data_IF_593829498649
#
_entry.id   IF_593829498649
#
_cell.length_a   1.000
_cell.length_b   1.000
_cell.length_c   1.000
_cell.angle_alpha   90.00
_cell.angle_beta   90.00
_cell.angle_gamma   90.00
#
_symmetry.space_group_name_H-M   'P 1'
#
loop_
_entity.id
_entity.type
_entity.pdbx_description
1 polymer ?
#
# COMPACT_ATOMS: atom_id res chain seq x y z
N UNK A 1 -18.41 27.95 74.56
CA UNK A 1 -20.05 27.64 73.69
C UNK A 1 -19.71 28.24 72.55
N UNK A 2 -19.40 28.76 70.98
CA UNK A 2 -19.68 29.08 70.67
C UNK A 2 -19.96 28.75 68.98
N UNK A 3 -19.07 27.10 68.70
CA UNK A 3 -19.71 25.81 68.32
C UNK A 3 -20.55 25.49 67.96
N UNK A 4 -21.23 25.75 69.48
CA UNK A 4 -22.77 24.91 69.46
C UNK A 4 -23.57 25.99 69.02
N UNK A 5 -23.28 27.10 68.96
CA UNK A 5 -24.52 27.64 68.04
C UNK A 5 -24.29 27.88 66.65
N UNK A 6 -23.43 27.84 66.07
CA UNK A 6 -23.37 27.66 64.48
C UNK A 6 -23.06 26.40 63.77
N UNK A 7 -23.58 25.15 64.59
CA UNK A 7 -24.44 24.01 63.90
C UNK A 7 -23.00 23.38 62.79
N UNK A 8 -21.65 23.41 63.06
CA UNK A 8 -20.55 22.90 62.15
C UNK A 8 -19.85 22.07 63.06
N UNK A 9 -19.54 20.95 62.57
CA UNK A 9 -19.13 19.84 62.69
C UNK A 9 -17.45 19.99 63.72
N UNK A 10 -17.66 19.93 64.42
CA UNK A 10 -16.48 19.83 65.06
C UNK A 10 -15.00 18.60 64.56
N UNK A 11 -14.31 19.28 63.85
CA UNK A 11 -13.27 18.77 62.82
C UNK A 11 -11.96 19.67 63.22
N UNK A 12 -10.64 19.24 63.09
CA UNK A 12 -9.13 19.63 63.55
C UNK A 12 -9.30 21.41 63.11
N UNK A 13 -9.77 20.88 61.51
CA UNK A 13 -9.19 22.00 60.99
C UNK A 13 -10.60 23.45 60.92
N UNK A 14 -11.91 23.06 61.65
CA UNK A 14 -12.55 24.26 61.61
C UNK A 14 -12.34 24.78 63.08
N UNK A 15 -11.33 23.81 64.24
CA UNK A 15 -11.29 24.78 65.44
C UNK A 15 -10.22 25.41 64.95
N UNK A 16 -9.41 25.05 64.07
CA UNK A 16 -8.28 26.03 63.44
C UNK A 16 -8.88 27.52 63.33
N UNK A 17 -9.87 27.29 62.49
CA UNK A 17 -10.02 28.72 61.74
C UNK A 17 -10.97 28.99 62.26
N UNK A 18 -11.82 28.36 63.62
CA UNK A 18 -12.78 29.62 64.33
C UNK A 18 -11.17 30.06 65.99
N UNK A 19 -10.26 29.22 65.98
CA UNK A 19 -8.97 29.83 67.20
C UNK A 19 -8.73 31.32 66.18
N UNK A 20 -8.19 31.11 64.96
CA UNK A 20 -7.34 31.88 64.22
C UNK A 20 -8.65 33.13 63.92
N UNK A 21 -9.76 33.28 63.76
CA UNK A 21 -11.07 34.27 63.99
C UNK A 21 -10.93 34.92 65.43
N UNK A 22 -11.04 33.87 66.23
CA UNK A 22 -10.95 34.86 67.80
C UNK A 22 -9.51 35.51 67.98
N UNK A 23 -8.68 35.06 67.46
CA UNK A 23 -7.24 35.37 67.91
C UNK A 23 -6.79 36.59 66.83
N UNK A 24 -7.63 37.18 65.80
CA UNK A 24 -7.02 37.81 64.63
C UNK A 24 -6.05 37.88 63.98
N UNK A 25 -5.57 36.92 63.97
CA UNK A 25 -4.34 36.36 63.02
C UNK A 25 -4.34 35.15 61.77
N UNK A 26 -4.13 35.64 60.94
CA UNK A 26 -4.62 34.98 59.40
C UNK A 26 -3.56 33.46 59.53
N UNK A 27 -4.38 32.24 59.40
CA UNK A 27 -3.87 31.02 59.30
C UNK A 27 -2.33 30.76 58.83
N UNK A 28 -1.21 30.75 58.92
CA UNK A 28 -0.18 30.31 58.61
C UNK A 28 -0.06 28.89 58.05
N UNK A 29 0.11 28.65 56.79
CA UNK A 29 0.36 27.70 56.59
C UNK A 29 1.67 26.44 57.27
N UNK A 30 1.56 26.03 58.57
CA UNK A 30 3.17 25.58 58.99
C UNK A 30 3.69 24.51 57.27
N UNK A 31 5.00 25.42 57.20
CA UNK A 31 6.06 24.79 55.98
C UNK A 31 5.89 23.29 56.15
N UNK A 32 5.45 22.00 55.96
CA UNK A 32 5.46 20.65 55.79
C UNK A 32 6.85 19.74 55.33
N UNK A 33 8.23 20.76 56.10
CA UNK A 33 9.41 19.65 55.90
C UNK A 33 9.71 18.40 55.26
N UNK A 34 8.64 17.62 56.12
CA UNK A 34 8.80 15.83 56.36
C UNK A 34 7.90 15.56 55.00
N UNK A 35 7.08 15.99 54.70
CA UNK A 35 6.88 15.37 53.71
C UNK A 35 7.45 15.97 51.94
N UNK A 36 7.53 17.06 52.14
CA UNK A 36 8.05 17.89 50.78
C UNK A 36 10.05 16.74 51.01
N UNK A 37 10.59 16.72 51.59
CA UNK A 37 11.58 15.88 52.09
C UNK A 37 11.74 14.47 51.25
N UNK A 38 10.33 13.80 51.58
CA UNK A 38 10.06 12.36 51.15
C UNK A 38 9.43 12.68 49.43
N UNK A 39 9.04 13.85 48.78
CA UNK A 39 8.81 14.39 47.50
C UNK A 39 10.42 14.70 46.64
N UNK A 40 10.89 15.29 47.68
CA UNK A 40 12.83 15.46 47.32
C UNK A 40 13.16 13.96 46.70
N UNK A 41 13.39 13.05 48.21
CA UNK A 41 13.81 11.61 47.75
C UNK A 41 12.76 10.72 46.75
N UNK A 42 12.20 11.13 46.07
CA UNK A 42 11.06 10.31 45.13
C UNK A 42 11.19 10.73 43.63
N UNK A 43 12.02 11.93 43.32
CA UNK A 43 12.28 12.63 42.23
C UNK A 43 13.54 11.53 41.58
N UNK A 44 13.21 11.33 40.45
CA UNK A 44 14.51 10.72 39.44
C UNK A 44 15.57 11.54 39.44
N UNK A 45 16.53 10.45 39.60
CA UNK A 45 18.02 10.76 39.70
C UNK A 45 18.87 10.26 38.64
N UNK A 46 17.99 9.66 37.14
CA UNK A 46 18.46 8.54 35.92
C UNK A 46 19.10 9.80 35.22
N UNK A 47 19.12 10.87 35.22
CA UNK A 47 19.91 12.21 34.16
C UNK A 47 20.48 12.94 34.85
N UNK A 48 21.66 13.35 34.22
CA UNK A 48 21.99 14.70 35.21
C UNK A 48 21.11 15.99 35.73
N UNK A 49 20.30 16.04 34.48
CA UNK A 49 19.51 17.14 34.99
C UNK A 49 18.48 16.98 36.30
N UNK A 50 18.08 15.52 36.43
CA UNK A 50 17.05 15.01 36.92
C UNK A 50 17.81 15.13 38.68
N UNK A 51 19.11 15.12 38.86
CA UNK A 51 20.06 15.49 39.96
C UNK A 51 20.32 16.69 40.23
N UNK A 52 20.18 17.87 39.12
CA UNK A 52 20.45 18.79 39.75
C UNK A 52 19.29 19.76 39.71
N UNK A 53 18.17 18.95 39.76
CA UNK A 53 16.97 19.07 40.24
C UNK A 53 16.48 18.48 41.11
N UNK A 54 16.77 17.86 41.70
CA UNK A 54 16.97 16.75 43.18
C UNK A 54 17.44 18.33 44.09
N UNK A 55 18.77 18.67 43.73
CA UNK A 55 19.49 19.02 44.42
C UNK A 55 18.72 20.84 45.12
N UNK A 56 18.75 21.30 43.94
CA UNK A 56 18.01 22.65 43.97
C UNK A 56 16.88 22.76 44.72
N UNK A 57 15.95 21.38 44.76
CA UNK A 57 14.77 21.12 45.72
C UNK A 57 15.28 20.88 46.84
N UNK A 58 15.96 19.89 47.06
CA UNK A 58 16.19 19.83 48.71
C UNK A 58 16.92 21.00 49.03
N UNK A 59 17.61 22.01 48.62
CA UNK A 59 18.21 23.17 49.08
C UNK A 59 17.20 23.99 49.30
N UNK A 60 16.25 24.01 48.40
CA UNK A 60 14.80 24.64 48.63
C UNK A 60 14.20 24.42 50.21
N UNK A 61 14.10 23.18 50.32
CA UNK A 61 13.33 22.37 50.80
C UNK A 61 13.76 22.65 52.40
N UNK A 62 15.15 22.47 52.46
CA UNK A 62 16.22 23.23 53.56
C UNK A 62 16.06 24.67 54.03
N UNK A 63 15.72 25.55 53.55
CA UNK A 63 15.21 26.60 53.62
C UNK A 63 14.25 26.95 54.50
N UNK A 64 13.39 25.78 54.72
CA UNK A 64 12.11 26.13 55.41
C UNK A 64 10.83 27.22 54.62
N UNK A 65 10.95 27.98 53.69
CA UNK A 65 10.71 29.04 52.91
C UNK A 65 9.56 28.34 51.97
N UNK A 66 7.97 28.97 52.01
CA UNK A 66 7.46 28.49 50.72
C UNK A 66 7.83 29.29 49.76
N UNK A 67 8.78 30.97 49.56
CA UNK A 67 8.53 31.48 48.69
C UNK A 67 9.93 31.15 48.00
N UNK A 68 11.05 30.79 48.66
CA UNK A 68 11.76 29.97 48.34
C UNK A 68 11.54 29.11 47.27
N UNK A 69 10.84 28.27 47.98
CA UNK A 69 9.99 26.64 47.44
C UNK A 69 9.51 26.98 45.74
N UNK A 70 9.30 28.28 45.88
CA UNK A 70 8.21 28.53 44.58
C UNK A 70 8.96 28.99 43.53
N UNK A 71 10.07 30.25 44.10
CA UNK A 71 10.98 30.84 43.05
C UNK A 71 11.53 29.52 42.45
N UNK A 72 12.17 28.31 43.36
CA UNK A 72 12.95 27.67 42.83
C UNK A 72 12.27 26.85 41.56
N UNK A 73 10.71 26.42 42.20
CA UNK A 73 10.31 25.60 41.22
C UNK A 73 10.10 26.31 39.77
N UNK A 74 9.85 27.84 40.13
CA UNK A 74 9.94 29.00 38.53
C UNK A 74 11.00 28.85 37.72
N UNK A 75 12.03 29.05 38.24
CA UNK A 75 13.46 28.56 37.56
C UNK A 75 13.41 27.26 37.11
N UNK A 76 13.04 26.29 37.81
CA UNK A 76 13.09 24.70 37.51
C UNK A 76 12.27 24.91 36.22
N UNK A 77 11.02 25.22 36.16
CA UNK A 77 10.01 25.13 34.87
C UNK A 77 10.89 26.02 33.65
N UNK A 78 11.02 27.70 34.04
CA UNK A 78 12.07 27.94 33.14
C UNK A 78 12.95 27.36 32.38
N UNK A 79 13.70 26.32 33.20
CA UNK A 79 14.76 25.41 32.83
C UNK A 79 14.47 24.74 31.68
N UNK A 80 13.53 23.79 32.16
CA UNK A 80 12.51 23.06 31.19
C UNK A 80 12.36 23.58 30.45
N UNK A 81 11.46 24.96 30.24
CA UNK A 81 11.23 25.36 29.00
C UNK A 81 12.62 25.51 27.70
N UNK A 82 13.07 23.87 27.31
CA UNK A 82 13.88 23.98 26.32
C UNK A 82 12.74 24.79 24.97
N UNK A 83 13.74 25.90 24.27
CA UNK A 83 13.47 26.77 23.59
C UNK A 83 12.85 25.25 22.55
N UNK A 84 11.52 25.67 21.96
CA UNK A 84 11.21 24.14 20.91
C UNK A 84 12.57 24.64 19.84
N UNK A 85 13.15 23.66 19.38
CA UNK A 85 14.01 23.74 18.66
C UNK A 85 13.40 23.76 16.74
N UNK A 86 13.71 24.81 16.25
CA UNK A 86 13.36 25.06 14.99
C UNK A 86 13.09 24.00 14.09
N UNK A 87 12.41 22.94 14.52
CA UNK A 87 12.48 21.82 13.29
C UNK A 87 12.14 22.17 11.78
N UNK A 88 10.79 22.78 11.82
CA UNK A 88 10.48 23.36 10.50
C UNK A 88 11.43 24.07 9.79
N UNK A 89 12.35 25.07 10.11
CA UNK A 89 12.93 25.94 8.48
C UNK A 89 13.85 25.23 8.58
N UNK A 90 14.68 23.85 9.56
CA UNK A 90 15.95 23.31 8.90
C UNK A 90 15.50 21.86 8.04
N UNK A 91 14.01 21.57 8.14
CA UNK A 91 13.92 20.61 7.32
C UNK A 91 12.96 20.92 5.99
N UNK A 92 12.94 22.47 6.03
CA UNK A 92 12.36 23.17 4.70
C UNK A 92 13.86 23.28 4.18
N UNK A 93 14.68 23.87 4.64
CA UNK A 93 15.98 24.10 3.74
C UNK A 93 16.52 22.85 3.70
N UNK A 94 16.58 21.63 4.37
CA UNK A 94 17.17 20.35 4.29
C UNK A 94 16.35 20.00 2.60
N UNK A 95 15.09 20.11 2.19
CA UNK A 95 14.58 19.67 1.48
C UNK A 95 15.06 20.94 0.25
N UNK A 96 14.49 21.89 0.10
CA UNK A 96 15.25 23.13 -1.09
C UNK A 96 16.68 22.32 -1.13
N UNK A 97 17.44 22.18 -0.01
CA UNK A 97 18.72 22.12 -0.73
C UNK A 97 19.21 20.82 -1.21
N UNK A 98 18.52 19.66 -0.81
CA UNK A 98 18.75 18.46 -1.26
C UNK A 98 17.79 18.13 -3.01
N UNK A 99 16.86 19.35 -3.52
CA UNK A 99 16.64 19.38 -4.71
C UNK A 99 17.39 20.57 -5.52
N UNK A 100 18.25 21.20 -4.66
CA UNK A 100 19.20 22.37 -5.50
C UNK A 100 20.46 21.03 -6.43
N UNK A 101 20.77 21.50 -7.69
CA UNK A 101 21.75 20.71 -8.12
C UNK A 101 23.34 21.65 -7.68
N UNK A 102 23.95 20.98 -6.99
CA UNK A 102 25.25 21.41 -6.51
C UNK A 102 26.41 20.83 -7.96
N UNK A 103 26.78 21.68 -8.01
CA UNK A 103 27.75 21.29 -9.20
C UNK A 103 28.97 20.21 -9.01
N UNK A 104 29.62 19.90 -7.40
CA UNK A 104 30.36 19.06 -7.50
C UNK A 104 29.69 17.77 -6.23
N UNK A 105 28.09 17.40 -6.31
CA UNK A 105 28.08 16.53 -5.13
C UNK A 105 26.26 15.86 -6.03
N UNK A 106 26.75 14.95 -6.37
CA UNK A 106 25.71 14.17 -7.56
C UNK A 106 24.24 13.78 -6.39
N UNK A 107 23.22 13.94 -6.62
CA UNK A 107 22.18 13.38 -6.08
C UNK A 107 21.94 11.93 -4.92
N UNK A 108 23.20 11.12 -5.36
CA UNK A 108 22.82 10.17 -4.46
C UNK A 108 23.78 9.95 -3.97
N UNK A 109 24.99 10.73 -3.72
CA UNK A 109 25.87 11.28 -2.65
C UNK A 109 25.39 11.96 -1.31
N UNK A 110 24.43 12.71 -1.70
CA UNK A 110 23.43 13.50 -1.14
C UNK A 110 22.42 12.24 0.24
N UNK A 111 22.19 11.25 -0.95
CA UNK A 111 21.17 11.27 0.24
C UNK A 111 21.84 9.62 1.14
N UNK A 112 23.29 9.04 0.79
CA UNK A 112 23.62 8.50 1.25
C UNK A 112 24.02 9.30 2.75
N UNK A 113 25.13 10.41 2.24
CA UNK A 113 25.47 11.14 3.47
C UNK A 113 24.23 11.17 4.39
N UNK A 114 23.75 11.92 4.17
CA UNK A 114 22.19 11.95 5.07
C UNK A 114 21.95 10.68 5.71
N UNK A 115 21.45 9.22 4.83
CA UNK A 115 21.48 7.82 5.35
C UNK A 115 22.64 7.54 6.37
N UNK A 116 23.98 8.26 6.37
CA UNK A 116 25.01 7.83 6.89
C UNK A 116 24.63 8.39 8.20
N UNK A 117 23.89 9.90 8.17
CA UNK A 117 24.14 10.46 9.62
C UNK A 117 22.63 10.08 10.77
N UNK A 118 21.73 9.36 9.70
CA UNK A 118 20.27 8.82 10.13
C UNK A 118 21.07 7.98 10.98
N UNK A 119 21.48 6.53 10.33
CA UNK A 119 22.17 5.70 10.54
C UNK A 119 23.10 5.88 11.92
N UNK A 120 23.86 6.94 11.97
CA UNK A 120 25.28 7.50 12.97
C UNK A 120 24.77 7.74 14.51
N UNK A 121 23.19 8.49 14.41
CA UNK A 121 22.78 9.39 15.48
C UNK A 121 21.84 8.45 15.82
N UNK A 122 22.24 8.59 17.35
CA UNK A 122 20.64 7.62 18.04
C UNK A 122 20.52 8.79 19.14
N UNK A 123 20.93 9.96 19.21
CA UNK A 123 20.27 10.95 20.24
C UNK A 123 19.72 12.52 19.22
N UNK A 124 18.63 12.60 19.70
CA UNK A 124 17.44 14.01 18.80
C UNK A 124 18.62 15.33 19.07
N UNK A 125 19.41 15.25 19.70
CA UNK A 125 20.08 16.54 20.11
C UNK A 125 21.05 16.74 19.06
N UNK A 126 22.15 15.85 18.92
CA UNK A 126 23.15 15.26 18.04
C UNK A 126 22.78 15.55 16.55
N UNK A 127 21.63 15.19 16.49
CA UNK A 127 20.78 14.71 14.79
C UNK A 127 20.64 16.63 14.20
N UNK A 128 20.29 17.04 15.28
CA UNK A 128 19.94 19.04 14.63
C UNK A 128 21.08 19.41 13.71
N UNK A 129 21.99 19.12 15.33
CA UNK A 129 23.22 19.65 14.97
C UNK A 129 24.25 19.20 13.46
N UNK A 130 24.15 17.99 13.40
CA UNK A 130 24.65 17.05 12.21
C UNK A 130 23.97 17.72 10.90
N UNK A 131 22.29 17.54 11.28
CA UNK A 131 22.09 17.98 9.95
C UNK A 131 22.09 19.20 9.41
N UNK A 132 22.22 19.90 10.50
CA UNK A 132 22.52 21.93 10.17
C UNK A 132 24.01 21.77 9.94
N UNK A 133 24.93 21.19 10.17
CA UNK A 133 26.49 21.28 9.88
C UNK A 133 26.64 20.38 8.44
N UNK A 134 25.73 19.52 7.93
CA UNK A 134 25.88 18.68 6.75
C UNK A 134 24.97 19.78 5.47
N UNK A 135 23.85 20.35 5.52
CA UNK A 135 23.72 21.74 5.27
C UNK A 135 24.53 22.42 4.96
N UNK A 136 24.96 22.76 5.96
CA UNK A 136 26.35 24.14 5.50
C UNK A 136 27.14 23.46 4.63
N UNK A 137 27.64 22.46 4.64
CA UNK A 137 28.86 21.66 3.85
C UNK A 137 28.46 21.75 2.76
N UNK A 138 27.16 21.42 2.46
CA UNK A 138 26.42 21.56 1.12
C UNK A 138 26.74 22.94 0.95
N UNK A 139 26.32 23.74 1.68
CA UNK A 139 26.62 25.51 0.89
C UNK A 139 28.04 26.09 0.85
N UNK A 140 29.10 25.44 1.97
CA UNK A 140 30.09 25.96 1.74
C UNK A 140 31.15 25.39 0.51
N UNK A 141 30.61 24.19 0.17
CA UNK A 141 31.58 23.91 -0.86
C UNK A 141 31.07 24.80 -1.92
N UNK A 142 30.47 25.09 -2.22
CA UNK A 142 29.79 26.07 -3.40
C UNK A 142 31.04 27.50 -3.15
N UNK A 143 31.08 27.80 -2.06
CA UNK A 143 31.79 28.70 -1.82
C UNK A 143 33.27 29.33 -1.94
N UNK A 144 33.95 28.05 -1.94
CA UNK A 144 35.18 27.65 -1.67
C UNK A 144 36.41 27.98 -2.89
N UNK A 145 35.66 28.92 -3.93
CA UNK A 145 36.89 29.05 -4.89
C UNK A 145 37.80 30.39 -4.28
N UNK A 146 38.14 30.74 -2.84
CA UNK A 146 39.37 31.61 -2.84
C UNK A 146 40.48 31.32 -3.55
N UNK A 147 41.11 31.88 -4.50
CA UNK A 147 42.07 32.06 -5.04
C UNK A 147 43.19 31.78 -4.20
N UNK A 148 43.60 31.12 -3.84
CA UNK A 148 45.25 30.91 -3.03
C UNK A 148 45.97 31.14 -4.42
N UNK A 149 46.60 32.03 -4.19
CA UNK A 149 47.51 32.15 -5.62
C UNK A 149 48.83 31.41 -4.95
N UNK A 150 48.62 30.17 -6.41
CA UNK A 150 50.27 29.64 -6.61
C UNK A 150 50.88 30.14 -7.34
N UNK A 151 52.18 30.36 -6.84
CA UNK A 151 53.55 30.95 -7.43
C UNK A 151 53.34 30.33 -8.99
N UNK A 152 54.08 30.81 -10.25
CA UNK A 152 53.82 30.79 -11.33
C UNK A 152 54.76 29.32 -11.53
N UNK A 153 54.05 28.45 -12.16
CA UNK A 153 54.91 27.40 -12.49
C UNK A 153 55.37 26.93 -14.36
N UNK A 154 56.68 27.53 -14.15
CA UNK A 154 57.41 27.53 -15.84
C UNK A 154 56.75 26.15 -16.07
N UNK A 155 56.40 25.93 -17.15
CA UNK A 155 56.37 25.23 -18.63
C UNK A 155 56.85 24.17 -18.50
N UNK A 156 55.72 22.90 -18.54
CA UNK A 156 56.23 21.63 -19.28
C UNK A 156 55.01 21.00 -20.01
N UNK A 157 54.49 20.21 -20.45
CA UNK A 157 54.38 20.66 -22.18
C UNK A 157 52.95 19.97 -21.96
N UNK A 158 52.24 20.22 -22.95
CA UNK A 158 51.26 19.97 -23.38
C UNK A 158 50.44 18.57 -23.85
N UNK A 159 51.03 17.53 -23.30
CA UNK A 159 50.62 15.81 -23.71
C UNK A 159 49.22 15.38 -23.47
N UNK A 160 48.74 15.96 -21.38
CA UNK A 160 47.81 15.22 -20.95
C UNK A 160 46.28 15.55 -21.52
N UNK A 161 46.63 16.54 -22.78
CA UNK A 161 45.09 17.33 -22.82
C UNK A 161 44.39 16.41 -23.98
N UNK A 162 45.37 15.96 -25.00
CA UNK A 162 45.14 14.96 -26.34
C UNK A 162 44.07 13.79 -26.18
N UNK A 163 44.46 12.87 -24.82
CA UNK A 163 43.62 11.78 -24.16
C UNK A 163 42.63 11.86 -23.56
N UNK A 164 42.08 13.24 -23.05
CA UNK A 164 41.04 13.45 -22.22
C UNK A 164 40.18 13.64 -23.33
N UNK A 165 39.86 14.66 -24.35
CA UNK A 165 39.21 14.89 -25.43
C UNK A 165 38.57 13.16 -26.14
N UNK A 166 39.04 11.78 -26.33
CA UNK A 166 38.81 11.28 -27.12
C UNK A 166 37.84 10.04 -25.87
N UNK A 167 38.39 10.17 -24.68
CA UNK A 167 37.93 8.95 -23.58
C UNK A 167 36.34 10.17 -23.24
N UNK A 168 36.46 11.65 -23.16
CA UNK A 168 35.04 12.44 -23.14
C UNK A 168 34.02 12.43 -24.35
N UNK A 169 34.43 11.75 -25.67
CA UNK A 169 33.68 11.52 -26.82
C UNK A 169 33.07 10.04 -26.43
N UNK A 170 33.95 9.08 -26.18
CA UNK A 170 33.73 7.72 -25.89
C UNK A 170 32.25 7.71 -25.01
N UNK A 171 32.73 8.36 -23.51
CA UNK A 171 31.48 8.82 -23.11
C UNK A 171 30.30 9.05 -23.08
N UNK A 172 30.26 10.32 -23.84
CA UNK A 172 29.41 10.51 -24.33
C UNK A 172 28.18 10.35 -25.56
N UNK A 173 29.50 9.15 -26.50
CA UNK A 173 28.78 8.43 -27.73
C UNK A 173 28.38 7.16 -27.14
N UNK A 174 29.05 6.74 -26.20
CA UNK A 174 28.91 5.44 -25.35
C UNK A 174 27.72 5.12 -24.45
N UNK A 175 27.51 6.10 -23.23
CA UNK A 175 26.69 5.91 -21.95
C UNK A 175 25.75 6.99 -23.04
N UNK A 176 25.92 8.44 -22.68
CA UNK A 176 24.86 9.20 -23.11
C UNK A 176 23.65 9.24 -24.20
N UNK A 177 24.40 8.99 -24.76
CA UNK A 177 23.32 9.01 -26.28
C UNK A 177 22.42 7.70 -26.31
N UNK A 178 22.94 6.44 -25.85
CA UNK A 178 22.29 5.41 -25.50
C UNK A 178 21.42 5.66 -24.61
N UNK A 179 21.32 5.52 -23.73
CA UNK A 179 20.26 6.91 -21.88
C UNK A 179 19.62 7.40 -22.68
N UNK A 180 19.76 8.31 -23.48
CA UNK A 180 19.02 9.48 -23.82
C UNK A 180 17.78 9.05 -24.76
N UNK A 181 17.08 8.73 -24.26
CA UNK A 181 15.32 8.25 -24.67
C UNK A 181 14.61 9.39 -25.71
N UNK A 182 15.28 10.53 -25.87
CA UNK A 182 15.12 11.45 -27.41
C UNK A 182 16.15 11.54 -28.17
N UNK A 183 15.71 11.02 -29.27
CA UNK A 183 17.18 11.55 -30.49
C UNK A 183 17.55 12.73 -30.70
N UNK A 184 16.89 13.77 -29.97
CA UNK A 184 17.38 14.82 -30.36
C UNK A 184 18.88 15.29 -29.25
N UNK A 185 18.71 14.55 -28.09
CA UNK A 185 19.52 14.65 -26.73
C UNK A 185 20.77 13.75 -27.37
N UNK A 186 20.42 12.26 -28.04
CA UNK A 186 21.56 11.60 -28.36
C UNK A 186 21.93 11.95 -29.47
N UNK A 187 21.60 13.07 -30.73
CA UNK A 187 22.16 13.93 -31.94
C UNK A 187 22.91 14.96 -31.59
N UNK A 188 22.67 15.69 -30.27
CA UNK A 188 23.41 16.36 -29.62
C UNK A 188 24.65 16.16 -29.14
N UNK A 189 24.27 14.94 -27.94
CA UNK A 189 25.84 14.17 -27.53
C UNK A 189 26.68 13.93 -28.70
N UNK A 190 26.26 13.38 -29.57
CA UNK A 190 27.51 13.15 -31.01
C UNK A 190 28.11 13.87 -31.59
N UNK A 191 27.10 15.17 -31.83
CA UNK A 191 27.74 16.61 -32.13
C UNK A 191 29.04 17.31 -31.05
N UNK A 192 28.42 17.00 -29.64
CA UNK A 192 30.03 17.37 -28.72
C UNK A 192 30.58 16.35 -28.91
N UNK A 193 30.48 15.32 -28.80
CA UNK A 193 31.95 14.68 -29.00
C UNK A 193 32.60 14.40 -30.17
N UNK A 194 31.98 14.69 -31.47
CA UNK A 194 33.12 14.82 -32.13
C UNK A 194 33.69 15.97 -32.27
N UNK A 195 32.86 16.92 -31.68
CA UNK A 195 33.60 18.53 -31.83
C UNK A 195 34.53 18.33 -30.78
N UNK A 196 34.67 17.43 -29.60
CA UNK A 196 35.91 17.49 -28.70
C UNK A 196 37.30 16.96 -29.40
N UNK A 197 36.87 15.82 -30.58
CA UNK A 197 38.29 15.37 -31.15
C UNK A 197 38.78 16.21 -31.19
N UNK A 198 38.76 16.87 -31.99
CA UNK A 198 39.37 18.58 -33.11
C UNK A 198 40.39 19.44 -31.75
N UNK A 199 41.53 19.70 -32.05
CA UNK A 199 41.95 20.57 -31.57
C UNK A 199 41.06 22.28 -31.34
N UNK A 200 41.21 23.10 -30.48
CA UNK A 200 40.53 24.03 -29.69
C UNK A 200 41.13 25.35 -29.22
N UNK A 201 41.07 26.03 -29.72
CA UNK A 201 40.82 27.56 -29.00
C UNK A 201 40.27 28.11 -27.47
N UNK A 202 41.06 28.13 -27.17
CA UNK A 202 40.22 28.61 -25.28
C UNK A 202 39.08 28.96 -25.41
N UNK A 203 38.43 30.10 -26.09
CA UNK A 203 36.88 30.56 -26.57
C UNK A 203 36.27 29.19 -26.97
N UNK A 204 36.71 28.48 -27.71
CA UNK A 204 35.75 27.40 -28.44
C UNK A 204 35.75 26.37 -27.22
N UNK A 205 36.67 26.17 -25.70
CA UNK A 205 36.76 25.13 -25.12
C UNK A 205 35.26 25.97 -24.03
N UNK A 206 35.72 27.17 -23.83
CA UNK A 206 34.44 27.72 -23.10
C UNK A 206 33.23 27.69 -23.96
N UNK A 207 32.75 28.06 -24.82
CA UNK A 207 31.33 27.68 -25.58
C UNK A 207 31.72 26.15 -25.49
N UNK A 208 31.96 25.33 -25.94
CA UNK A 208 31.89 23.86 -25.40
C UNK A 208 31.32 23.26 -24.41
N UNK A 209 31.93 23.94 -23.04
CA UNK A 209 31.79 23.74 -21.50
C UNK A 209 30.49 24.63 -21.33
N UNK A 210 29.76 25.60 -22.02
CA UNK A 210 28.76 26.02 -21.60
C UNK A 210 27.43 24.87 -22.91
N UNK A 211 27.73 24.59 -24.03
CA UNK A 211 27.07 23.38 -24.62
C UNK A 211 26.66 22.00 -23.85
N UNK A 212 28.39 21.49 -23.09
CA UNK A 212 28.03 20.42 -22.18
C UNK A 212 26.80 20.56 -20.99
N UNK A 213 27.08 21.18 -20.29
CA UNK A 213 26.31 22.01 -19.21
C UNK A 213 25.10 21.88 -19.43
N UNK A 214 24.35 22.14 -20.76
CA UNK A 214 23.56 22.27 -21.12
C UNK A 214 22.26 21.09 -21.61
N UNK A 215 23.97 20.15 -21.65
CA UNK A 215 23.26 18.59 -22.64
C UNK A 215 23.06 17.82 -21.01
N UNK A 216 24.09 18.13 -20.01
CA UNK A 216 24.00 18.02 -18.76
C UNK A 216 22.81 18.07 -17.60
N UNK A 217 22.10 19.24 -18.07
CA UNK A 217 21.00 19.91 -17.41
C UNK A 217 19.61 18.75 -18.20
N UNK A 218 19.70 18.85 -19.52
CA UNK A 218 18.82 18.31 -20.44
C UNK A 218 18.70 16.63 -20.10
N UNK A 219 19.76 16.21 -19.97
CA UNK A 219 19.63 14.62 -19.72
C UNK A 219 19.30 14.60 -18.37
N UNK A 220 19.50 15.15 -17.48
CA UNK A 220 19.37 15.04 -15.79
C UNK A 220 17.85 15.02 -15.90
N UNK A 221 17.45 16.33 -16.55
CA UNK A 221 15.75 16.61 -16.86
C UNK A 221 15.20 15.54 -16.98
N UNK A 222 15.57 14.95 -18.50
CA UNK A 222 14.89 13.48 -18.81
C UNK A 222 15.13 12.60 -18.42
N UNK A 223 16.22 12.06 -17.54
CA UNK A 223 16.16 11.24 -16.32
C UNK A 223 15.43 10.96 -15.41
N UNK A 224 15.17 12.13 -14.50
CA UNK A 224 14.64 12.48 -13.52
C UNK A 224 12.78 12.33 -14.01
N UNK A 225 12.66 12.86 -15.30
CA UNK A 225 11.37 12.81 -15.93
C UNK A 225 10.68 11.10 -15.95
N UNK A 226 11.60 10.14 -16.57
CA UNK A 226 11.43 8.81 -16.75
C UNK A 226 11.56 8.14 -15.35
N UNK A 227 12.10 8.43 -14.13
CA UNK A 227 11.74 8.02 -12.97
C UNK A 227 10.70 8.03 -12.47
N UNK A 228 10.37 9.64 -12.03
CA UNK A 228 9.24 10.10 -12.31
C UNK A 228 7.78 9.18 -12.66
N UNK A 229 8.09 9.21 -13.95
CA UNK A 229 7.54 8.44 -14.40
C UNK A 229 7.23 7.03 -14.85
N UNK A 230 8.40 5.95 -14.28
CA UNK A 230 8.60 4.70 -13.55
C UNK A 230 8.29 4.08 -12.67
N UNK A 231 8.19 4.99 -11.39
CA UNK A 231 7.30 5.16 -10.38
C UNK A 231 5.98 5.73 -9.81
N UNK A 232 5.40 6.70 -10.66
CA UNK A 232 3.90 6.69 -11.05
C UNK A 232 3.33 5.10 -11.63
N UNK A 233 3.72 4.75 -12.92
CA UNK A 233 3.61 3.11 -13.19
C UNK A 233 3.36 2.45 -11.90
N UNK A 234 4.39 2.58 -11.65
CA UNK A 234 4.48 1.30 -10.42
C UNK A 234 3.73 1.38 -9.30
N UNK A 235 3.27 3.08 -8.92
CA UNK A 235 1.79 3.04 -7.91
C UNK A 235 0.91 2.54 -8.28
N UNK A 236 0.31 3.04 -9.78
CA UNK A 236 -0.56 2.36 -10.07
C UNK A 236 -0.84 0.85 -10.63
N UNK A 237 -0.27 0.22 -10.74
CA UNK A 237 0.48 -1.04 -10.96
C UNK A 237 -0.56 -1.95 -9.53
N UNK A 238 0.60 -0.81 -8.10
CA UNK A 238 0.30 -2.12 -7.06
C UNK A 238 -0.83 -1.63 -6.67
N UNK A 239 -1.41 0.20 -7.01
CA UNK A 239 -3.15 0.10 -6.51
C UNK A 239 -3.95 -0.98 -7.30
N UNK A 240 -3.74 -0.77 -8.85
CA UNK A 240 -4.46 -2.01 -9.61
C UNK A 240 -4.37 -3.36 -8.26
N UNK A 241 -3.22 -3.80 -8.36
CA UNK A 241 -2.85 -5.20 -7.43
C UNK A 241 -3.30 -5.57 -5.95
N UNK A 242 -3.38 -3.88 -5.53
CA UNK A 242 -4.42 -3.97 -3.74
C UNK A 242 -5.67 -4.16 -4.15
N UNK A 243 -6.17 -2.91 -5.32
CA UNK A 243 -7.82 -3.42 -5.97
C UNK A 243 -8.08 -4.62 -6.10
N UNK A 244 -7.73 -5.28 -6.85
CA UNK A 244 -7.57 -6.64 -6.49
C UNK A 244 -7.86 -7.63 -5.61
N UNK A 245 -6.43 -7.53 -4.88
CA UNK A 245 -6.46 -8.21 -3.64
C UNK A 245 -7.69 -7.46 -2.34
N UNK A 246 -8.25 -6.91 -2.18
CA UNK A 246 -9.20 -5.74 -1.55
C UNK A 246 -10.65 -6.87 -1.92
N UNK A 247 -10.66 -6.98 -2.90
CA UNK A 247 -11.85 -7.15 -4.21
C UNK A 247 -12.22 -9.03 -4.08
N UNK A 248 -10.98 -9.96 -3.91
CA UNK A 248 -10.67 -11.42 -3.31
C UNK A 248 -11.28 -11.99 -2.32
N UNK A 249 -12.06 -11.68 -1.89
CA UNK A 249 -12.40 -12.56 -0.29
C UNK A 249 -12.65 -13.93 -0.53
N UNK A 250 -13.01 -14.75 -1.10
CA UNK A 250 -12.65 -15.91 -0.82
C UNK A 250 -11.72 -16.71 -1.58
N UNK A 251 -10.84 -16.41 -2.53
CA UNK A 251 -9.69 -17.84 -3.03
C UNK A 251 -9.03 -17.11 -2.40
N UNK A 252 -8.17 -18.22 -1.57
CA UNK A 252 -7.31 -18.54 -1.03
C UNK A 252 -6.02 -18.14 -1.75
N UNK A 253 -6.27 -18.85 -3.10
CA UNK A 253 -4.99 -19.15 -4.32
C UNK A 253 -4.66 -17.98 -4.31
N UNK A 254 -5.79 -17.08 -5.56
CA UNK A 254 -5.60 -15.94 -5.79
C UNK A 254 -4.56 -15.03 -4.80
N UNK A 255 -5.92 -14.68 -3.68
CA UNK A 255 -4.98 -14.00 -2.90
C UNK A 255 -3.45 -14.09 -2.52
N UNK A 256 -3.11 -15.19 -2.44
CA UNK A 256 -1.56 -16.01 -2.32
C UNK A 256 -0.68 -15.45 -3.18
N UNK A 257 -1.33 -15.81 -4.55
CA UNK A 257 -0.70 -15.31 -5.94
C UNK A 257 -0.63 -13.67 -5.51
N UNK A 258 -1.35 -13.07 -5.35
CA UNK A 258 -1.54 -11.62 -5.22
C UNK A 258 -0.88 -11.01 -4.22
N UNK A 259 -1.22 -11.41 -3.40
CA UNK A 259 0.33 -11.04 -2.00
C UNK A 259 1.81 -11.36 -2.61
N UNK A 260 2.11 -12.21 -3.34
CA UNK A 260 3.41 -12.37 -3.81
C UNK A 260 3.96 -11.65 -5.03
N UNK A 261 2.51 -11.18 -5.92
CA UNK A 261 3.09 -10.21 -7.00
C UNK A 261 3.41 -8.31 -5.96
N UNK A 262 2.04 -8.06 -5.13
CA UNK A 262 2.36 -7.06 -4.24
C UNK A 262 4.14 -6.73 -3.64
N UNK A 263 4.33 -8.14 -2.12
CA UNK A 263 5.04 -8.00 -2.12
C UNK A 263 6.79 -7.81 -3.21
N UNK A 264 6.83 -8.13 -4.46
CA UNK A 264 7.56 -7.97 -5.12
C UNK A 264 8.11 -6.69 -5.79
N UNK A 265 6.58 -6.17 -5.62
CA UNK A 265 7.25 -4.50 -5.94
C UNK A 265 7.67 -3.92 -5.03
N UNK A 266 7.75 -3.93 -3.73
CA UNK A 266 8.23 -3.61 -2.52
C UNK A 266 9.64 -3.24 -2.70
N UNK A 267 10.26 -4.10 -3.65
CA UNK A 267 11.89 -4.10 -4.18
C UNK A 267 12.03 -3.41 -5.27
N UNK A 268 13.47 -3.17 -5.51
CA UNK A 268 13.85 -2.30 -7.01
C UNK A 268 13.45 -3.67 -8.06
N UNK A 269 13.41 -2.82 -8.52
CA UNK A 269 12.49 -3.56 -9.55
C UNK A 269 13.55 -4.23 -10.94
N UNK A 270 13.81 -5.41 -10.75
CA UNK A 270 14.87 -6.40 -11.51
C UNK A 270 14.32 -6.85 -12.84
N UNK A 271 14.20 -6.65 -14.02
CA UNK A 271 14.04 -7.42 -15.26
C UNK A 271 13.82 -8.65 -15.06
N UNK A 272 13.73 -9.78 -14.32
CA UNK A 272 13.77 -10.57 -13.24
C UNK A 272 12.85 -11.37 -12.94
N UNK A 273 12.43 -10.46 -12.15
CA UNK A 273 11.60 -10.03 -10.99
C UNK A 273 9.90 -9.45 -11.81
N UNK A 274 10.28 -8.91 -13.32
CA UNK A 274 9.21 -8.09 -13.77
C UNK A 274 8.32 -9.30 -14.82
N UNK A 275 9.28 -10.57 -15.60
CA UNK A 275 9.35 -11.78 -15.60
C UNK A 275 8.60 -12.65 -15.03
N UNK A 276 9.16 -12.64 -13.65
CA UNK A 276 8.01 -13.48 -12.60
C UNK A 276 6.62 -13.34 -12.27
N UNK A 277 6.32 -12.00 -12.32
CA UNK A 277 5.25 -11.15 -12.18
C UNK A 277 4.71 -11.45 -13.47
N UNK A 278 4.97 -11.47 -14.83
CA UNK A 278 4.31 -11.59 -15.88
C UNK A 278 3.82 -12.92 -15.90
N UNK A 279 4.60 -14.02 -15.58
CA UNK A 279 4.54 -15.49 -15.47
C UNK A 279 3.23 -15.76 -14.64
N UNK A 280 3.06 -15.16 -13.26
CA UNK A 280 2.23 -15.05 -12.35
C UNK A 280 0.83 -14.72 -13.03
N UNK A 281 0.98 -13.61 -13.18
CA UNK A 281 -0.32 -12.76 -13.95
C UNK A 281 -0.85 -13.62 -14.88
N UNK A 282 -0.04 -14.02 -16.17
CA UNK A 282 -0.24 -15.23 -17.14
C UNK A 282 -0.71 -16.86 -16.26
N UNK A 283 -0.93 -17.34 -15.21
CA UNK A 283 -1.45 -18.22 -14.54
C UNK A 283 -2.75 -18.31 -14.07
N UNK A 284 -2.58 -16.54 -13.81
CA UNK A 284 -4.27 -16.59 -13.21
C UNK A 284 -4.50 -16.10 -14.47
N UNK A 285 -4.81 -15.39 -15.27
CA UNK A 285 -5.34 -15.47 -17.06
C UNK A 285 -5.75 -17.05 -17.42
N UNK A 286 -4.47 -17.91 -17.21
CA UNK A 286 -4.95 -19.66 -17.68
C UNK A 286 -6.01 -19.95 -17.06
N UNK A 287 -5.86 -19.47 -15.51
CA UNK A 287 -7.32 -20.37 -14.40
C UNK A 287 -8.46 -19.77 -14.65
N UNK A 288 -8.48 -18.23 -15.25
CA UNK A 288 -9.91 -17.55 -15.68
C UNK A 288 -10.32 -18.16 -16.45
N UNK A 289 -9.39 -18.45 -18.04
CA UNK A 289 -9.90 -19.30 -19.06
C UNK A 289 -10.40 -20.31 -18.60
N UNK A 290 -9.52 -20.85 -17.84
CA UNK A 290 -10.21 -22.74 -17.91
C UNK A 290 -11.70 -22.62 -16.95
N UNK A 291 -11.66 -21.45 -15.90
CA UNK A 291 -13.42 -21.71 -15.46
C UNK A 291 -14.16 -21.26 -16.44
N UNK A 292 -14.08 -19.76 -16.73
CA UNK A 292 -14.93 -19.75 -18.04
C UNK A 292 -15.58 -20.69 -18.80
N UNK A 293 -14.34 -21.85 -19.85
CA UNK A 293 -14.98 -22.80 -20.39
C UNK A 293 -15.84 -23.87 -19.50
N UNK A 294 -15.30 -24.34 -18.21
CA UNK A 294 -16.01 -25.34 -17.33
C UNK A 294 -17.32 -24.87 -17.28
N UNK A 295 -17.52 -23.59 -16.93
CA UNK A 295 -19.36 -22.98 -16.89
C UNK A 295 -19.84 -22.80 -18.00
N UNK A 296 -19.26 -22.48 -19.43
CA UNK A 296 -20.03 -23.04 -20.67
C UNK A 296 -20.34 -24.08 -20.81
N UNK A 297 -18.91 -25.09 -20.59
CA UNK A 297 -19.81 -26.16 -20.82
C UNK A 297 -20.83 -26.87 -19.76
N UNK A 298 -20.80 -26.53 -18.48
CA UNK A 298 -21.70 -26.87 -17.99
C UNK A 298 -23.08 -26.54 -18.02
N UNK A 299 -23.14 -24.92 -18.41
CA UNK A 299 -24.44 -24.26 -18.93
C UNK A 299 -24.71 -24.85 -20.22
N UNK A 300 -23.90 -25.78 -21.40
CA UNK A 300 -24.48 -26.42 -22.12
C UNK A 300 -25.03 -27.47 -21.91
N UNK A 301 -24.20 -28.14 -20.96
CA UNK A 301 -24.78 -29.83 -20.66
C UNK A 301 -26.08 -29.49 -20.03
N UNK A 302 -26.16 -28.67 -19.33
CA UNK A 302 -27.60 -28.34 -18.54
C UNK A 302 -28.89 -28.05 -19.38
N UNK A 303 -28.75 -27.31 -20.50
CA UNK A 303 -29.19 -27.07 -21.79
C UNK A 303 -29.56 -28.22 -22.61
N UNK A 304 -28.86 -29.24 -22.87
CA UNK A 304 -29.22 -30.62 -23.17
C UNK A 304 -29.98 -31.70 -22.50
N UNK A 305 -29.72 -31.37 -21.01
CA UNK A 305 -30.69 -31.93 -20.40
C UNK A 305 -32.00 -32.00 -20.31
N UNK A 306 -32.21 -30.17 -20.09
CA UNK A 306 -33.62 -29.66 -20.27
C UNK A 306 -34.12 -30.21 -22.07
N UNK A 307 -33.90 -30.29 -22.32
CA UNK A 307 -33.78 -30.38 -23.76
C UNK A 307 -34.55 -32.01 -23.64
N UNK A 308 -33.45 -32.83 -23.57
CA UNK A 308 -34.14 -34.30 -23.17
C UNK A 308 -35.44 -34.53 -22.14
N UNK A 309 -35.39 -33.55 -20.78
CA UNK A 309 -36.66 -33.68 -20.19
C UNK A 309 -37.83 -33.36 -21.02
N UNK A 310 -38.04 -32.07 -21.88
CA UNK A 310 -39.09 -32.19 -22.80
C UNK A 310 -39.47 -32.90 -23.67
N UNK A 311 -38.48 -33.89 -24.82
CA UNK A 311 -38.51 -34.94 -25.40
C UNK A 311 -39.25 -36.10 -24.62
N UNK A 312 -39.07 -35.93 -23.17
CA UNK A 312 -39.65 -37.24 -22.20
C UNK A 312 -40.81 -37.00 -21.84
N UNK A 313 -41.18 -35.63 -21.78
CA UNK A 313 -42.65 -35.62 -21.13
C UNK A 313 -43.56 -35.55 -22.29
N UNK A 314 -42.90 -34.98 -24.17
CA UNK A 314 -44.16 -35.14 -25.09
C UNK A 314 -43.79 -36.52 -25.44
N UNK A 315 -43.03 -37.44 -25.34
CA UNK A 315 -42.88 -38.72 -25.21
C UNK A 315 -44.28 -39.86 -24.14
N UNK A 316 -44.22 -38.91 -23.21
CA UNK A 316 -45.15 -39.24 -22.09
C UNK A 316 -46.78 -39.03 -22.23
N UNK A 317 -46.72 -37.98 -22.75
CA UNK A 317 -48.07 -37.27 -23.43
C UNK A 317 -48.54 -38.28 -24.68
N UNK A 318 -47.83 -38.43 -25.78
CA UNK A 318 -48.42 -39.64 -26.77
C UNK A 318 -48.97 -40.88 -26.25
N UNK A 319 -48.02 -41.52 -25.56
CA UNK A 319 -48.79 -42.53 -24.48
C UNK A 319 -50.26 -42.58 -23.89
N UNK A 320 -49.83 -41.20 -23.17
CA UNK A 320 -51.30 -41.38 -22.51
C UNK A 320 -52.32 -40.98 -23.23
N UNK A 321 -52.41 -40.30 -24.35
CA UNK A 321 -53.53 -39.41 -25.55
C UNK A 321 -53.92 -41.21 -26.13
N UNK A 322 -52.35 -42.09 -26.78
CA UNK A 322 -52.92 -43.26 -26.90
C UNK A 322 -54.14 -44.28 -26.42
N UNK A 323 -53.88 -43.66 -25.00
CA UNK A 323 -54.38 -44.71 -23.98
C UNK A 323 -55.75 -44.22 -23.53
N UNK A 324 -56.03 -43.00 -24.07
CA UNK A 324 -57.43 -42.46 -23.93
C UNK A 324 -57.68 -42.25 -25.20
N UNK A 325 -57.86 -42.76 -25.95
CA UNK A 325 -58.19 -43.41 -27.50
C UNK A 325 -58.83 -45.21 -27.25
N UNK A 326 -58.18 -45.53 -26.74
CA UNK A 326 -58.50 -46.77 -26.29
C UNK A 326 -59.14 -47.12 -25.20
N UNK A 327 -59.26 -46.21 -24.40
CA UNK A 327 -60.52 -46.48 -23.43
C UNK A 327 -61.35 -45.53 -23.75
N UNK A 328 -61.67 -45.03 -24.50
CA UNK A 328 -63.08 -44.39 -25.59
C UNK A 328 -63.92 -45.10 -26.51
N UNK A 329 -62.79 -45.86 -27.53
CA UNK A 329 -63.24 -47.14 -27.88
C UNK A 329 -63.59 -48.10 -27.67
N UNK A 330 -62.90 -48.57 -26.32
CA UNK A 330 -63.33 -49.30 -25.77
C UNK A 330 -64.50 -49.44 -24.80
N UNK A 331 -64.70 -48.14 -24.40
CA UNK A 331 -66.18 -47.54 -23.61
C UNK A 331 -67.59 -48.15 -24.94
N UNK A 332 -66.67 -47.47 -26.08
CA UNK A 332 -67.81 -47.72 -27.06
C UNK A 332 -68.26 -48.88 -27.73
N UNK A 333 -66.96 -50.13 -27.44
CA UNK A 333 -67.77 -50.82 -27.63
C UNK A 333 -67.86 -52.02 -27.09
N UNK A 334 -67.95 -51.73 -25.73
CA UNK A 334 -68.62 -52.53 -24.52
C UNK A 334 -70.15 -52.26 -25.02
N UNK A 335 -70.37 -50.78 -24.59
CA UNK A 335 -72.14 -50.76 -25.10
C UNK A 335 -72.83 -51.18 -26.14
N UNK A 336 -71.68 -51.11 -27.41
CA UNK A 336 -72.34 -51.91 -28.69
C UNK A 336 -72.24 -53.38 -28.43
N UNK A 337 -71.81 -54.33 -27.60
CA UNK A 337 -71.23 -55.50 -27.66
C UNK A 337 -72.72 -56.10 -27.34
N UNK A 338 -72.63 -57.62 -28.14
CA UNK A 338 -73.74 -58.55 -28.21
C UNK A 338 -73.83 -59.84 -27.58
N UNK A 339 -72.46 -60.03 -27.55
CA UNK A 339 -72.03 -61.31 -26.80
C UNK A 339 -70.63 -61.35 -25.73
N UNK A 340 -70.69 -62.37 -24.76
CA UNK A 340 -69.76 -62.19 -24.00
C UNK A 340 -68.64 -62.49 -24.23
N UNK A 341 -68.16 -63.08 -25.42
CA UNK A 341 -66.56 -63.10 -26.12
C UNK A 341 -66.37 -61.71 -26.82
N UNK A 342 -67.30 -60.92 -27.23
CA UNK A 342 -66.75 -59.32 -27.99
C UNK A 342 -66.47 -58.34 -26.57
N UNK A 343 -67.31 -58.79 -25.62
CA UNK A 343 -66.87 -58.02 -23.81
C UNK A 343 -65.63 -58.59 -23.61
N UNK A 344 -65.35 -60.25 -23.60
CA UNK A 344 -63.69 -60.77 -23.18
C UNK A 344 -62.41 -60.11 -23.78
N UNK A 345 -62.58 -59.62 -25.24
CA UNK A 345 -62.03 -58.88 -26.36
C UNK A 345 -61.59 -57.79 -26.01
N UNK A 346 -62.33 -56.72 -25.47
CA UNK A 346 -62.35 -55.78 -25.33
C UNK A 346 -61.52 -55.38 -24.32
N UNK A 347 -61.84 -56.21 -23.10
CA UNK A 347 -61.36 -56.30 -21.62
C UNK A 347 -60.19 -56.55 -21.78
N UNK A 348 -59.49 -57.88 -22.19
CA UNK A 348 -57.90 -57.75 -22.91
C UNK A 348 -57.07 -57.01 -23.18
N UNK A 349 -57.64 -56.35 -24.57
CA UNK A 349 -56.84 -54.95 -24.94
C UNK A 349 -57.03 -54.20 -23.86
N UNK A 350 -57.79 -53.45 -23.49
CA UNK A 350 -57.90 -52.44 -22.06
C UNK A 350 -57.11 -52.56 -21.16
N UNK A 351 -56.66 -54.05 -20.73
CA UNK A 351 -55.69 -55.02 -20.03
C UNK A 351 -54.63 -54.24 -20.46
N UNK A 352 -54.43 -55.32 -21.66
CA UNK A 352 -52.53 -54.71 -22.44
C UNK A 352 -52.46 -53.56 -22.23
N UNK A 353 -53.39 -53.16 -22.99
CA UNK A 353 -52.87 -51.62 -22.69
C UNK A 353 -52.51 -50.62 -21.90
N UNK A 354 -53.35 -51.06 -20.51
CA UNK A 354 -53.22 -50.23 -19.19
C UNK A 354 -51.75 -50.48 -18.58
N UNK A 355 -51.47 -51.75 -18.95
CA UNK A 355 -50.26 -52.29 -18.31
C UNK A 355 -49.18 -52.04 -19.37
N UNK A 356 -49.15 -51.51 -20.40
CA UNK A 356 -48.50 -51.12 -21.08
C UNK A 356 -48.30 -49.58 -20.98
N UNK A 357 -48.81 -48.76 -20.82
CA UNK A 357 -49.24 -47.49 -20.36
C UNK A 357 -48.79 -47.24 -18.85
N UNK A 358 -48.76 -48.57 -17.66
CA UNK A 358 -48.50 -48.53 -16.59
C UNK A 358 -46.78 -48.47 -16.81
N UNK A 359 -46.60 -49.26 -17.71
CA UNK A 359 -44.37 -49.88 -17.53
C UNK A 359 -44.00 -48.48 -17.99
N UNK A 360 -44.33 -47.65 -19.26
CA UNK A 360 -44.46 -46.54 -19.98
C UNK A 360 -43.86 -44.94 -18.81
N UNK A 361 -45.22 -45.32 -17.79
CA UNK A 361 -45.57 -44.17 -16.69
C UNK A 361 -44.36 -44.20 -16.16
N UNK A 362 -43.99 -45.78 -15.41
CA UNK A 362 -42.93 -45.94 -14.34
C UNK A 362 -41.78 -45.52 -15.09
N UNK A 363 -41.14 -46.24 -16.41
CA UNK A 363 -40.10 -45.73 -17.05
C UNK A 363 -39.80 -44.52 -16.88
N UNK A 364 -40.88 -43.47 -17.37
CA UNK A 364 -40.54 -42.30 -17.66
C UNK A 364 -40.12 -41.30 -16.29
N UNK A 365 -40.97 -41.84 -15.37
CA UNK A 365 -40.90 -41.51 -13.81
C UNK A 365 -39.41 -41.61 -13.57
N UNK A 366 -38.76 -42.95 -13.51
CA UNK A 366 -37.45 -42.96 -13.24
C UNK A 366 -36.36 -42.40 -14.19
N UNK A 367 -36.55 -41.74 -15.16
CA UNK A 367 -35.64 -40.87 -15.95
C UNK A 367 -36.10 -39.69 -15.82
N UNK A 368 -37.41 -39.19 -15.47
CA UNK A 368 -37.19 -38.07 -15.33
C UNK A 368 -36.50 -37.67 -13.98
N UNK A 369 -36.99 -38.51 -13.07
CA UNK A 369 -35.94 -38.58 -11.89
C UNK A 369 -34.49 -38.53 -11.51
N UNK A 370 -34.17 -39.29 -12.66
CA UNK A 370 -32.93 -39.43 -12.71
C UNK A 370 -31.99 -37.94 -13.33
N UNK A 371 -32.54 -37.34 -14.52
CA UNK A 371 -32.50 -36.18 -14.89
C UNK A 371 -33.04 -34.98 -14.02
N UNK A 372 -33.31 -35.19 -13.34
CA UNK A 372 -33.75 -34.21 -12.09
C UNK A 372 -32.64 -33.96 -11.10
N UNK A 373 -31.93 -35.37 -10.86
CA UNK A 373 -30.87 -35.35 -9.74
C UNK A 373 -29.66 -34.80 -10.91
N UNK A 374 -29.58 -34.87 -12.17
CA UNK A 374 -28.27 -34.67 -12.70
C UNK A 374 -28.22 -33.06 -13.04
N UNK A 375 -29.67 -32.63 -13.18
CA UNK A 375 -29.68 -31.05 -13.62
C UNK A 375 -29.38 -30.46 -12.01
N UNK A 376 -30.02 -30.63 -10.83
CA UNK A 376 -29.85 -30.31 -9.90
C UNK A 376 -27.89 -30.21 -9.46
N UNK A 377 -27.85 -31.32 -9.26
CA UNK A 377 -25.90 -31.47 -9.49
C UNK A 377 -25.32 -30.80 -10.42
N UNK A 378 -25.57 -30.48 -11.64
CA UNK A 378 -25.29 -29.45 -12.30
C UNK A 378 -25.51 -28.12 -12.33
N UNK A 379 -26.80 -27.87 -11.69
CA UNK A 379 -27.50 -26.38 -11.32
C UNK A 379 -26.21 -26.14 -10.01
N UNK A 380 -25.97 -26.65 -9.35
CA UNK A 380 -25.04 -26.89 -7.58
C UNK A 380 -23.46 -26.00 -8.50
N UNK A 381 -23.16 -27.27 -9.60
CA UNK A 381 -21.45 -26.92 -10.38
C UNK A 381 -21.79 -25.61 -10.50
N UNK A 382 -22.92 -25.36 -11.55
CA UNK A 382 -22.48 -23.89 -12.22
C UNK A 382 -22.80 -22.91 -11.20
N UNK A 383 -23.50 -23.05 -10.21
CA UNK A 383 -23.68 -21.79 -8.99
C UNK A 383 -22.21 -21.43 -8.48
N UNK A 384 -21.29 -22.76 -8.32
CA UNK A 384 -20.17 -22.59 -7.70
C UNK A 384 -19.34 -22.11 -8.60
N UNK A 385 -19.30 -22.89 -9.93
CA UNK A 385 -18.28 -22.13 -11.17
C UNK A 385 -18.45 -20.28 -11.41
N UNK A 386 -19.71 -20.37 -10.87
CA UNK A 386 -20.41 -18.73 -10.98
C UNK A 386 -19.91 -18.03 -10.21
N UNK A 387 -19.54 -18.65 -8.71
CA UNK A 387 -19.33 -17.91 -7.95
C UNK A 387 -17.06 -17.40 -7.81
N UNK A 388 -16.94 -18.55 -8.65
CA UNK A 388 -15.64 -18.85 -8.53
C UNK A 388 -15.00 -17.80 -9.41
N UNK A 389 -15.95 -17.78 -10.47
CA UNK A 389 -15.73 -16.76 -11.86
C UNK A 389 -15.97 -15.29 -11.81
N UNK A 390 -16.98 -14.83 -10.96
CA UNK A 390 -17.66 -13.74 -10.54
C UNK A 390 -16.57 -13.07 -9.95
N UNK A 391 -15.92 -14.00 -9.05
CA UNK A 391 -15.01 -13.26 -8.07
C UNK A 391 -13.58 -13.01 -9.46
N UNK A 392 -13.01 -13.72 -10.38
CA UNK A 392 -12.44 -13.18 -11.06
C UNK A 392 -12.57 -12.29 -12.08
N UNK A 393 -13.89 -12.55 -12.32
CA UNK A 393 -13.79 -11.21 -13.56
C UNK A 393 -14.26 -9.76 -13.01
N UNK A 394 -14.63 -9.72 -11.93
CA UNK A 394 -14.61 -8.40 -11.26
C UNK A 394 -12.84 -7.79 -11.17
N UNK A 395 -11.92 -8.86 -10.91
CA UNK A 395 -10.56 -8.64 -11.01
C UNK A 395 -9.99 -8.02 -12.27
N UNK A 396 -10.65 -8.34 -13.25
CA UNK A 396 -10.04 -8.28 -14.99
C UNK A 396 -10.94 -6.95 -15.19
N UNK A 397 -11.95 -6.22 -15.44
CA UNK A 397 -12.62 -5.24 -15.75
C UNK A 397 -12.49 -3.88 -15.01
N UNK A 398 -11.88 -3.47 -14.16
CA UNK A 398 -11.71 -2.65 -12.87
C UNK A 398 -10.73 -2.01 -13.60
N UNK A 399 -10.09 -1.06 -14.29
CA UNK A 399 -9.48 -0.34 -15.15
C UNK A 399 -10.82 0.79 -15.03
N UNK A 400 -10.25 1.95 -13.96
CA UNK A 400 -10.89 3.11 -14.17
C UNK A 400 -10.30 3.76 -15.53
N UNK A 401 -11.14 3.53 -16.81
CA UNK A 401 -11.55 4.56 -17.64
C UNK A 401 -12.08 6.01 -16.93
N UNK A 402 -10.76 6.91 -16.45
CA UNK A 402 -11.06 8.25 -15.30
C UNK A 402 -10.30 8.85 -16.08
N UNK A 403 -10.56 10.05 -16.86
CA UNK A 403 -10.45 10.80 -17.69
C UNK A 403 -9.54 11.80 -17.14
#
# INVERSE_FOLDING_TARGET
MRLATQKIPPTPDNFRELYFQIAGTAPEDAFPARTLKAIAEALPRSTPQGLRLARVFEKAVASGQWSVLRQSMLTISGMQASEPKPWTPLIRDLVRELERHHQNITPGRKRDSLEHVLAACADPDQLHLRLHALVRSWNEQTGSEQHAAMPPRDNAPAASADVLGPLLAKLLTGCIAPLANDEELASEANAIAAQVVAPKSPEQVAELAARLDRLIARAAWSGDEQREIREALLNLLRLIVDNVRELIVDDSWLHGQLTLIADTFEQPLDLRLLDEVERRLRKVIDKQSQLKHQLTDAQQKLKSMLAGFIDQLSAFSTSTEHYEVVLTESARRISEAHDIKELSDVVEEVLRETQTTQQSAHRSGEELSRLREQVESANQQIVQLQRELDETKLHACAVPARR
#
